data_IF_107546276785
#
_entry.id   IF_107546276785
#
_cell.length_a   1.000
_cell.length_b   1.000
_cell.length_c   1.000
_cell.angle_alpha   90.00
_cell.angle_beta   90.00
_cell.angle_gamma   90.00
#
_symmetry.space_group_name_H-M   'P 1'
#
loop_
_entity.id
_entity.type
_entity.pdbx_description
1 polymer ?
#
# COMPACT_ATOMS: atom_id res chain seq x y z
N UNK A 1 -9.91 9.91 -4.54
CA UNK A 1 -9.89 10.49 -3.25
C UNK A 1 -9.72 8.46 -2.86
N UNK A 2 -8.33 8.82 -1.68
CA UNK A 2 -7.63 7.62 -1.08
C UNK A 2 -8.95 7.47 0.30
N UNK A 3 -9.12 5.79 0.41
CA UNK A 3 -9.57 5.33 1.36
C UNK A 3 -8.38 4.21 1.96
N UNK A 4 -8.56 5.07 3.55
CA UNK A 4 -7.25 4.17 4.61
C UNK A 4 -8.46 3.61 5.83
N UNK A 5 -8.25 2.23 5.56
CA UNK A 5 -9.38 0.86 6.27
C UNK A 5 -7.91 1.07 7.38
N UNK A 6 -8.74 1.73 8.68
CA UNK A 6 -7.63 1.19 9.89
C UNK A 6 -7.88 0.19 10.38
N UNK A 7 -6.60 -0.61 11.27
CA UNK A 7 -7.03 -1.26 11.96
C UNK A 7 -7.19 -0.69 13.49
N UNK A 8 -8.13 -1.35 14.62
CA UNK A 8 -7.73 -0.97 15.99
C UNK A 8 -7.01 -0.32 16.46
N UNK A 9 -5.49 -1.19 15.89
CA UNK A 9 -4.18 -0.27 16.14
C UNK A 9 -3.62 0.32 15.56
N UNK A 10 -3.98 0.58 14.33
CA UNK A 10 -3.55 1.72 13.61
C UNK A 10 -4.63 2.94 14.16
N UNK A 11 -5.60 2.89 13.95
CA UNK A 11 -6.65 3.58 14.75
C UNK A 11 -5.86 4.22 16.04
N UNK A 12 -5.65 3.70 16.58
CA UNK A 12 -4.98 3.87 17.96
C UNK A 12 -3.62 4.68 17.86
N UNK A 13 -2.45 4.09 16.77
CA UNK A 13 -1.78 5.37 16.48
C UNK A 13 -2.09 6.68 15.86
N UNK A 14 -3.02 6.81 15.29
CA UNK A 14 -3.16 8.17 14.65
C UNK A 14 -4.16 8.77 15.40
N UNK A 15 -4.49 8.22 17.00
CA UNK A 15 -5.39 8.53 17.73
C UNK A 15 -4.02 9.44 18.93
N UNK A 16 -4.74 10.56 19.69
CA UNK A 16 -4.28 10.80 21.02
C UNK A 16 -5.30 11.53 22.40
N UNK A 17 -4.89 11.09 23.00
CA UNK A 17 -5.27 11.74 24.05
C UNK A 17 -5.40 12.65 25.21
N UNK A 18 -6.25 14.08 25.07
CA UNK A 18 -5.71 15.00 25.79
C UNK A 18 -6.92 15.45 26.04
N UNK A 19 -6.77 16.07 27.57
CA UNK A 19 -7.53 16.05 28.65
C UNK A 19 -8.64 15.13 28.73
N UNK A 20 -7.95 14.21 29.18
CA UNK A 20 -9.28 12.94 28.86
C UNK A 20 -10.06 12.61 27.91
N UNK A 21 -9.81 13.56 26.31
CA UNK A 21 -10.72 12.95 25.25
C UNK A 21 -10.13 12.44 24.12
N UNK A 22 -10.56 11.49 23.41
CA UNK A 22 -9.40 10.94 22.11
C UNK A 22 -9.77 11.65 21.13
N UNK A 23 -8.99 12.81 20.74
CA UNK A 23 -8.98 13.40 19.38
C UNK A 23 -8.03 12.01 18.09
N UNK A 24 -9.42 11.44 17.23
CA UNK A 24 -8.88 10.64 16.07
C UNK A 24 -9.31 11.25 14.88
N UNK A 25 -8.25 11.61 13.36
CA UNK A 25 -8.71 11.83 12.67
C UNK A 25 -9.69 10.37 11.67
N UNK A 26 -9.41 9.25 12.33
CA UNK A 26 -10.41 7.93 12.11
C UNK A 26 -12.06 7.76 12.19
N UNK A 27 -12.63 8.06 11.43
CA UNK A 27 -13.98 8.13 11.78
C UNK A 27 -14.57 6.37 11.84
N UNK A 28 -15.67 6.48 12.98
CA UNK A 28 -16.20 4.41 13.02
C UNK A 28 -16.47 4.48 11.63
N UNK A 29 -16.52 3.59 11.74
CA UNK A 29 -16.92 2.62 10.29
C UNK A 29 -19.07 2.63 10.54
N UNK A 30 -19.59 3.09 9.61
CA UNK A 30 -21.05 2.41 9.73
C UNK A 30 -21.29 1.46 9.62
N UNK A 31 -22.36 0.91 10.87
CA UNK A 31 -23.18 0.15 10.68
C UNK A 31 -23.32 -1.52 9.59
N UNK A 32 -23.88 -0.68 8.32
CA UNK A 32 -23.87 -0.92 6.79
C UNK A 32 -22.81 -0.66 6.19
N UNK A 33 -22.11 -0.62 6.54
CA UNK A 33 -20.67 -0.55 5.67
C UNK A 33 -20.55 -2.49 5.54
N UNK A 34 -20.51 -3.19 6.72
CA UNK A 34 -19.24 -4.05 6.85
C UNK A 34 -19.32 -5.25 6.55
N UNK A 35 -20.31 -5.53 5.57
CA UNK A 35 -21.06 -6.88 5.22
C UNK A 35 -21.70 -6.80 3.52
N UNK A 36 -20.46 -6.79 2.69
CA UNK A 36 -20.98 -7.08 1.16
C UNK A 36 -19.47 -6.89 -0.05
N UNK A 37 -20.15 -7.99 -0.90
CA UNK A 37 -18.78 -8.06 -1.78
C UNK A 37 -18.72 -6.80 -2.34
N UNK A 38 -19.18 -5.44 -2.04
CA UNK A 38 -19.00 -3.75 -2.61
C UNK A 38 -17.76 -3.80 -2.13
N UNK A 39 -17.14 -4.33 -1.31
CA UNK A 39 -15.42 -3.99 0.02
C UNK A 39 -14.52 -4.04 -1.11
N UNK A 40 -14.36 -4.81 -1.94
CA UNK A 40 -13.49 -4.55 -2.87
C UNK A 40 -13.56 -3.39 -4.37
N UNK A 41 -15.19 -3.10 -4.24
CA UNK A 41 -15.64 -2.18 -5.52
C UNK A 41 -14.60 -1.24 -5.72
N UNK A 42 -14.36 -0.67 -4.95
CA UNK A 42 -13.48 0.80 -4.83
C UNK A 42 -11.89 0.27 -4.94
N UNK A 43 -11.27 0.77 -6.34
CA UNK A 43 -9.71 0.09 -6.68
C UNK A 43 -9.13 0.57 -5.95
N UNK A 44 -9.11 1.83 -4.99
CA UNK A 44 -7.80 2.54 -4.12
C UNK A 44 -8.10 2.55 -2.70
N UNK A 45 -8.41 1.68 -1.84
CA UNK A 45 -8.53 1.33 -0.76
C UNK A 45 -7.31 0.48 -0.36
N UNK A 46 -7.05 0.90 0.88
CA UNK A 46 -5.86 0.82 1.36
C UNK A 46 -6.21 0.01 2.87
N UNK A 47 -5.83 -1.34 3.50
CA UNK A 47 -5.55 -1.13 4.53
C UNK A 47 -4.36 -0.64 5.48
N UNK A 48 -4.27 -0.16 6.40
CA UNK A 48 -3.22 0.00 7.72
C UNK A 48 -3.43 -0.86 8.91
N UNK A 49 -2.10 -1.36 9.33
CA UNK A 49 -2.26 -1.62 10.53
C UNK A 49 -0.55 -1.07 11.33
N UNK A 50 -1.30 -0.66 12.49
CA UNK A 50 0.12 -0.50 12.90
C UNK A 50 0.92 -1.55 13.97
N UNK A 51 1.92 -1.95 14.26
CA UNK A 51 2.70 -3.02 15.17
C UNK A 51 3.72 -2.08 15.55
N UNK A 52 4.84 -2.85 16.41
CA UNK A 52 6.12 -2.55 16.84
C UNK A 52 6.70 -3.39 16.63
N UNK A 53 8.29 -2.97 16.50
CA UNK A 53 9.30 -3.61 15.85
C UNK A 53 10.23 -3.60 16.54
N UNK A 54 11.15 -4.22 17.86
CA UNK A 54 11.90 -3.50 18.47
C UNK A 54 11.59 -2.28 18.93
N UNK A 55 10.75 -2.29 20.17
CA UNK A 55 10.31 -0.85 20.61
C UNK A 55 9.71 -0.11 19.48
N UNK A 56 10.05 0.15 18.46
CA UNK A 56 9.76 1.23 17.67
C UNK A 56 8.12 1.00 16.75
N UNK A 57 7.90 1.91 16.79
CA UNK A 57 6.31 2.09 15.59
C UNK A 57 6.63 1.70 14.38
N UNK A 58 5.66 0.67 14.09
CA UNK A 58 5.85 0.79 12.32
C UNK A 58 4.26 0.47 11.72
N UNK A 59 3.95 1.14 10.69
CA UNK A 59 2.70 0.86 10.13
C UNK A 59 3.16 0.28 8.78
N UNK A 60 2.04 -0.93 8.52
CA UNK A 60 2.10 -1.60 7.39
C UNK A 60 0.63 -1.37 6.61
N UNK A 61 0.99 -0.56 5.32
CA UNK A 61 -0.29 -0.07 4.46
C UNK A 61 -0.17 -1.74 3.22
N UNK A 62 -1.55 -1.64 3.05
CA UNK A 62 -1.57 -2.80 2.17
C UNK A 62 -2.81 -2.23 0.96
N UNK A 63 -2.47 -2.21 -0.15
CA UNK A 63 -3.60 -2.24 -1.19
C UNK A 63 -4.68 -3.51 -1.29
N UNK A 64 -5.49 -3.05 -1.10
CA UNK A 64 -6.62 -4.52 -0.78
C UNK A 64 -6.65 -5.17 -2.19
N UNK A 65 -7.38 -4.46 -3.25
CA UNK A 65 -6.92 -5.04 -4.56
C UNK A 65 -5.87 -5.88 -5.35
N UNK A 66 -4.71 -5.52 -5.06
CA UNK A 66 -3.24 -5.72 -5.28
C UNK A 66 -2.68 -6.53 -4.85
N UNK A 67 -2.71 -6.29 -3.14
CA UNK A 67 -2.13 -7.05 -2.02
C UNK A 67 -0.38 -5.85 -2.23
N UNK A 68 -0.24 -5.08 -2.76
CA UNK A 68 0.72 -4.26 -2.56
C UNK A 68 1.04 -3.71 -0.97
N UNK A 69 2.37 -3.87 -0.66
CA UNK A 69 2.30 -3.39 0.48
C UNK A 69 3.81 -2.49 0.78
N UNK A 70 3.21 -1.55 1.72
CA UNK A 70 4.60 -0.62 1.66
C UNK A 70 4.57 -0.49 3.43
N UNK A 71 5.95 -0.21 4.13
CA UNK A 71 6.70 -0.05 5.91
C UNK A 71 6.82 1.14 6.27
N UNK A 72 6.13 1.49 7.24
CA UNK A 72 6.73 2.96 7.41
C UNK A 72 7.35 2.68 8.60
N UNK A 73 8.56 2.74 9.13
CA UNK A 73 9.51 2.98 10.48
C UNK A 73 9.47 4.40 10.72
N UNK A 74 9.44 4.80 12.03
CA UNK A 74 9.75 6.22 12.29
C UNK A 74 8.76 7.25 12.35
N UNK A 75 7.27 6.64 11.93
CA UNK A 75 6.07 7.71 11.99
C UNK A 75 5.56 8.18 13.20
N UNK A 76 5.69 9.55 13.02
CA UNK A 76 5.32 9.97 14.43
C UNK A 76 3.85 9.20 14.72
N UNK A 77 3.42 9.14 15.92
CA UNK A 77 2.17 9.70 16.14
C UNK A 77 1.42 9.85 16.33
N UNK A 78 -0.33 9.95 16.44
CA UNK A 78 -1.03 10.91 16.21
C UNK A 78 -0.63 12.23 14.90
N UNK A 79 -0.21 11.83 14.00
CA UNK A 79 0.25 12.68 12.48
C UNK A 79 -0.32 11.43 10.97
N UNK A 80 -1.70 11.67 10.98
CA UNK A 80 -2.05 10.84 10.09
C UNK A 80 -1.28 11.89 8.49
N UNK A 81 -1.60 13.36 8.31
CA UNK A 81 -1.65 14.30 7.41
C UNK A 81 0.20 13.56 7.05
N UNK A 82 1.23 13.64 7.51
CA UNK A 82 2.66 13.25 7.38
C UNK A 82 2.84 11.70 7.01
N UNK A 83 1.80 11.07 7.66
CA UNK A 83 1.97 9.19 6.90
C UNK A 83 1.41 9.50 5.57
N UNK A 84 0.29 10.23 5.73
CA UNK A 84 -0.68 10.21 4.03
C UNK A 84 0.94 10.76 3.05
N UNK A 85 0.90 12.23 3.41
CA UNK A 85 2.17 12.39 2.40
C UNK A 85 3.22 11.65 2.19
N UNK A 86 3.88 11.17 3.23
CA UNK A 86 5.02 10.44 2.52
C UNK A 86 4.09 8.80 2.11
N UNK A 87 3.37 8.02 2.04
CA UNK A 87 2.59 7.38 1.81
C UNK A 87 2.41 7.47 0.27
N UNK A 88 2.10 8.40 -0.32
CA UNK A 88 1.67 9.16 -1.80
C UNK A 88 2.92 9.43 -2.15
N UNK A 89 3.63 9.96 -1.77
CA UNK A 89 5.58 9.83 -2.69
C UNK A 89 5.86 8.66 -2.43
N UNK A 90 5.76 7.88 -1.96
CA UNK A 90 6.37 6.48 -1.73
C UNK A 90 6.00 5.84 -3.00
N UNK A 91 4.49 5.55 -2.91
CA UNK A 91 3.82 4.68 -3.80
C UNK A 91 4.13 5.06 -5.28
N UNK A 92 3.94 6.20 -5.47
CA UNK A 92 4.38 7.42 -6.92
C UNK A 92 5.77 6.40 -6.94
N UNK A 93 6.81 6.82 -6.35
CA UNK A 93 7.84 6.88 -6.59
C UNK A 93 8.49 5.17 -7.15
N UNK A 94 7.82 4.37 -5.95
CA UNK A 94 8.06 2.99 -6.29
C UNK A 94 7.13 2.05 -7.52
N UNK A 95 5.99 2.74 -7.77
CA UNK A 95 5.23 2.64 -9.23
C UNK A 95 6.29 2.88 -10.67
N UNK A 96 6.79 3.94 -10.68
CA UNK A 96 7.53 4.55 -11.59
C UNK A 96 8.77 3.91 -11.30
N UNK A 97 9.56 4.19 -10.55
CA UNK A 97 10.66 3.18 -10.71
C UNK A 97 10.31 1.75 -11.34
N UNK A 98 9.13 1.09 -10.88
CA UNK A 98 8.73 -0.50 -11.14
C UNK A 98 8.39 0.29 -12.92
N UNK A 99 7.65 0.84 -13.06
CA UNK A 99 7.68 1.31 -14.90
C UNK A 99 8.51 1.57 -15.92
N UNK A 100 9.48 2.35 -14.89
CA UNK A 100 11.28 2.52 -15.83
C UNK A 100 12.04 1.40 -15.74
N UNK A 101 12.47 0.08 -14.77
CA UNK A 101 12.63 -0.80 -14.86
C UNK A 101 12.04 -1.73 -16.17
N UNK A 102 10.82 -1.99 -16.18
CA UNK A 102 10.17 -2.93 -16.85
C UNK A 102 9.98 -2.36 -17.98
N UNK A 103 10.49 -1.09 -18.87
CA UNK A 103 10.13 -0.93 -19.73
C UNK A 103 8.63 -0.32 -20.95
N UNK A 104 7.82 0.01 -19.29
CA UNK A 104 6.58 0.09 -19.69
C UNK A 104 5.93 1.81 -19.80
N UNK A 105 7.22 2.65 -18.99
CA UNK A 105 6.12 3.97 -19.37
C UNK A 105 5.63 4.57 -20.38
N UNK A 106 6.46 4.60 -21.62
CA UNK A 106 6.29 4.63 -23.04
C UNK A 106 5.17 4.39 -23.25
N UNK A 107 4.22 3.11 -22.56
CA UNK A 107 2.86 3.00 -22.77
C UNK A 107 1.80 3.91 -22.35
N UNK A 108 2.34 4.55 -21.41
CA UNK A 108 1.38 5.63 -20.99
C UNK A 108 1.36 7.21 -21.75
N UNK A 109 0.27 8.01 -21.73
CA UNK A 109 0.20 9.11 -22.56
C UNK A 109 0.60 9.95 -21.07
N UNK A 110 1.88 11.14 -21.79
CA UNK A 110 2.42 11.75 -20.23
C UNK A 110 1.52 12.94 -20.07
N UNK A 111 0.56 13.15 -20.64
CA UNK A 111 -0.53 14.06 -20.36
C UNK A 111 -1.54 13.44 -19.14
N UNK A 112 -1.89 12.79 -19.15
CA UNK A 112 -3.19 11.97 -18.65
C UNK A 112 -2.75 11.69 -17.33
N UNK A 113 -1.54 10.93 -17.01
CA UNK A 113 -1.48 10.98 -15.25
C UNK A 113 -1.46 11.80 -14.58
N UNK A 114 -1.10 13.49 -14.90
CA UNK A 114 -0.82 14.31 -13.53
C UNK A 114 -2.11 14.73 -13.00
N UNK A 115 -3.46 15.09 -14.27
CA UNK A 115 -5.27 15.21 -13.97
C UNK A 115 -5.49 14.14 -13.01
N UNK A 116 -5.84 13.05 -13.48
CA UNK A 116 -6.24 11.84 -13.25
C UNK A 116 -5.64 11.47 -11.26
N UNK A 117 -4.15 11.37 -11.63
CA UNK A 117 -3.25 11.28 -10.22
C UNK A 117 -3.96 12.41 -9.15
N UNK A 118 -3.46 14.12 -9.64
CA UNK A 118 -3.98 14.96 -8.57
C UNK A 118 -5.38 14.79 -7.85
N UNK A 119 -6.38 14.29 -9.09
CA UNK A 119 -8.32 13.68 -8.36
C UNK A 119 -7.70 12.97 -7.43
N UNK A 120 -6.83 12.04 -7.64
CA UNK A 120 -6.73 10.54 -7.52
C UNK A 120 -6.74 10.73 -5.58
N UNK A 121 -6.02 11.96 -5.36
CA UNK A 121 -4.96 12.09 -3.71
C UNK A 121 -5.08 13.15 -3.41
N UNK A 122 -5.79 13.98 -4.22
CA UNK A 122 -6.13 15.24 -3.21
C UNK A 122 -7.40 15.42 -2.29
N UNK A 123 -7.80 14.28 -2.31
CA UNK A 123 -8.37 13.97 -0.84
C UNK A 123 -8.52 12.41 -0.39
N UNK A 124 -8.72 12.37 0.92
CA UNK A 124 -8.59 11.15 1.06
C UNK A 124 -9.23 11.24 2.70
N UNK A 125 -9.57 9.89 3.48
CA UNK A 125 -10.00 9.34 4.61
C UNK A 125 -9.47 8.43 5.19
N UNK A 126 -10.24 8.30 6.72
CA UNK A 126 -9.49 7.37 7.04
C UNK A 126 -10.57 6.72 8.16
N UNK A 127 -10.58 5.48 8.16
CA UNK A 127 -12.19 4.83 8.95
C UNK A 127 -11.41 3.38 9.90
N UNK A 128 -12.18 3.44 10.92
CA UNK A 128 -11.72 2.45 11.59
C UNK A 128 -12.56 1.22 11.00
N UNK A 129 -11.87 0.49 10.51
CA UNK A 129 -12.35 -0.90 9.78
C UNK A 129 -11.04 -1.89 9.06
N UNK A 130 -11.25 -2.96 9.99
CA UNK A 130 -10.23 -4.09 9.92
C UNK A 130 -10.81 -5.04 8.37
N UNK A 131 -9.78 -6.05 7.87
CA UNK A 131 -9.47 -6.68 6.94
C UNK A 131 -9.09 -8.31 7.44
N UNK A 132 -10.10 -8.96 7.44
CA UNK A 132 -9.86 -10.71 8.08
C UNK A 132 -9.13 -11.24 6.76
N UNK A 133 -9.13 -10.94 5.56
CA UNK A 133 -8.63 -11.58 4.55
C UNK A 133 -6.99 -10.88 4.16
N UNK A 134 -6.68 -9.85 4.60
CA UNK A 134 -5.49 -9.51 4.81
C UNK A 134 -4.47 -9.91 6.26
N UNK A 135 -4.93 -10.81 7.05
CA UNK A 135 -4.60 -10.94 8.66
C UNK A 135 -3.51 -11.96 8.10
N UNK A 136 -3.65 -12.93 7.72
CA UNK A 136 -2.36 -13.63 7.46
C UNK A 136 -1.33 -12.69 6.59
N UNK A 137 -1.43 -12.03 5.66
CA UNK A 137 -0.47 -11.37 5.06
C UNK A 137 0.14 -9.76 6.05
N UNK A 138 -0.81 -9.35 7.01
CA UNK A 138 -0.14 -8.94 8.02
C UNK A 138 0.62 -10.12 8.71
N UNK A 139 0.63 -10.30 9.43
CA UNK A 139 1.22 -11.35 10.40
C UNK A 139 2.54 -11.64 9.67
N UNK A 140 2.39 -12.55 8.71
CA UNK A 140 3.78 -13.31 7.53
C UNK A 140 4.57 -11.62 7.26
N UNK A 141 4.60 -10.80 7.03
CA UNK A 141 4.87 -9.35 6.68
C UNK A 141 5.58 -8.79 7.79
N UNK A 142 4.88 -8.70 8.67
CA UNK A 142 5.40 -8.23 9.91
C UNK A 142 6.68 -9.04 10.56
N UNK A 143 6.48 -10.66 10.55
CA UNK A 143 7.39 -11.71 10.96
C UNK A 143 8.79 -11.76 9.98
N UNK A 144 8.60 -11.23 8.81
CA UNK A 144 9.92 -11.21 8.05
C UNK A 144 10.16 -9.98 8.55
N UNK A 145 9.67 -9.04 8.58
CA UNK A 145 10.24 -7.49 9.05
C UNK A 145 10.70 -7.33 10.36
N UNK A 146 10.58 -7.98 11.03
CA UNK A 146 11.09 -8.54 12.47
C UNK A 146 12.64 -9.34 12.41
N UNK A 147 12.69 -10.43 11.69
CA UNK A 147 13.98 -11.35 11.42
C UNK A 147 14.74 -9.95 10.28
N UNK A 148 14.19 -9.45 9.47
CA UNK A 148 15.11 -8.37 8.78
C UNK A 148 15.91 -7.00 9.88
N UNK A 149 14.92 -7.10 10.24
CA UNK A 149 15.45 -6.05 11.73
C UNK A 149 16.32 -6.60 12.48
N UNK A 150 16.53 -7.91 12.88
CA UNK A 150 17.20 -8.73 13.73
C UNK A 150 19.15 -8.06 13.35
N UNK A 151 19.36 -7.78 14.93
CA UNK A 151 20.93 -7.11 15.00
C UNK A 151 21.09 -5.91 14.25
N UNK A 152 20.12 -5.21 13.43
CA UNK A 152 20.17 -3.71 12.72
C UNK A 152 19.48 -2.95 13.79
N UNK A 153 20.34 -1.99 13.90
CA UNK A 153 19.60 -0.45 14.72
C UNK A 153 18.49 0.22 13.48
N UNK A 154 17.67 0.20 13.73
CA UNK A 154 16.41 1.06 12.63
C UNK A 154 17.14 2.58 12.74
N UNK A 155 17.55 2.70 13.63
CA UNK A 155 17.46 4.34 14.02
C UNK A 155 19.11 4.77 13.16
N UNK A 156 19.96 3.86 13.08
CA UNK A 156 21.10 3.98 12.88
C UNK A 156 21.49 3.63 11.24
N UNK A 157 20.38 2.69 11.06
CA UNK A 157 20.95 2.49 9.65
C UNK A 157 20.19 3.16 8.44
N UNK A 158 20.89 3.16 7.55
CA UNK A 158 20.06 4.19 6.28
C UNK A 158 19.36 2.81 5.78
N UNK A 159 18.46 2.84 6.00
CA UNK A 159 17.32 1.72 4.70
C UNK A 159 16.52 2.70 3.89
N UNK A 160 16.78 1.86 2.50
CA UNK A 160 15.93 2.76 1.45
C UNK A 160 14.82 2.01 1.55
N UNK A 161 14.00 2.70 1.69
CA UNK A 161 12.15 2.31 2.33
C UNK A 161 12.16 1.92 0.97
N UNK A 162 11.92 2.15 -0.31
CA UNK A 162 11.35 1.86 -1.33
C UNK A 162 12.14 0.80 -2.10
N UNK A 163 13.72 0.64 -1.29
CA UNK A 163 13.90 -1.08 -1.77
C UNK A 163 13.57 -2.12 -0.55
N UNK A 164 12.82 -1.78 0.51
CA UNK A 164 12.49 -2.81 0.91
C UNK A 164 10.96 -2.91 0.57
N UNK A 165 10.45 -2.14 0.53
CA UNK A 165 8.39 -2.13 -0.64
C UNK A 165 9.04 -3.13 -1.93
N UNK A 166 9.72 -2.39 -2.51
CA UNK A 166 10.31 -3.22 -3.67
C UNK A 166 10.35 -4.94 -3.50
N UNK A 167 11.26 -5.39 -2.50
CA UNK A 167 11.56 -6.60 -2.43
C UNK A 167 10.02 -7.58 -1.35
N UNK A 168 9.22 -6.60 -0.90
CA UNK A 168 8.00 -7.58 -0.42
C UNK A 168 7.39 -7.41 -1.23
N UNK A 169 6.93 -6.51 -2.19
CA UNK A 169 6.01 -6.97 -2.98
C UNK A 169 6.45 -7.24 -4.44
N UNK A 170 7.91 -7.56 -4.18
CA UNK A 170 8.65 -8.44 -5.37
C UNK A 170 8.74 -10.27 -4.61
N UNK A 171 7.19 -10.39 -3.91
CA UNK A 171 7.14 -11.89 -3.09
C UNK A 171 5.87 -12.22 -3.44
N UNK A 172 5.44 -13.26 -4.17
CA UNK A 172 4.64 -13.59 -4.40
C UNK A 172 3.24 -14.49 -3.53
N UNK A 173 2.44 -14.14 -3.42
CA UNK A 173 1.17 -14.68 -2.61
C UNK A 173 -0.21 -15.47 -3.32
N UNK A 174 -0.49 -16.26 -2.55
CA UNK A 174 -1.57 -16.63 -2.93
C UNK A 174 -2.97 -16.38 -2.18
N UNK A 175 -4.14 -16.19 -3.40
CA UNK A 175 -5.06 -15.85 -2.91
C UNK A 175 -6.13 -16.32 -3.14
N UNK A 176 -6.91 -16.94 -1.97
CA UNK A 176 -8.08 -18.19 -2.21
C UNK A 176 -8.68 -17.89 -3.62
N UNK A 177 -9.27 -16.79 -4.27
CA UNK A 177 -9.83 -17.26 -5.68
C UNK A 177 -8.92 -17.07 -6.88
N UNK A 178 -7.22 -16.67 -6.70
CA UNK A 178 -6.58 -16.46 -8.05
C UNK A 178 -5.98 -17.34 -8.12
N UNK A 179 -6.39 -18.23 -8.95
CA UNK A 179 -5.58 -19.63 -9.70
C UNK A 179 -4.13 -19.05 -10.66
N UNK A 180 -2.87 -19.38 -9.85
CA UNK A 180 -1.48 -19.15 -10.09
C UNK A 180 -0.97 -18.22 -9.16
N UNK A 181 0.31 -17.96 -9.61
CA UNK A 181 1.66 -17.10 -8.47
C UNK A 181 0.48 -15.10 -8.51
N UNK A 182 0.33 -14.52 -7.69
CA UNK A 182 -0.03 -13.47 -7.60
C UNK A 182 1.15 -12.40 -7.29
N UNK A 183 1.40 -11.88 -7.88
CA UNK A 183 2.87 -10.68 -8.06
C UNK A 183 2.30 -9.49 -7.68
N UNK A 184 2.05 -9.14 -6.20
CA UNK A 184 2.11 -8.00 -5.73
C UNK A 184 2.53 -6.10 -6.27
N UNK A 185 3.86 -6.46 -7.21
CA UNK A 185 4.24 -5.62 -7.72
C UNK A 185 3.44 -5.51 -9.18
N UNK A 186 3.67 -6.34 -9.77
CA UNK A 186 2.78 -6.65 -11.28
C UNK A 186 1.63 -6.08 -11.21
N UNK A 187 0.91 -6.43 -9.70
CA UNK A 187 -0.99 -6.14 -10.13
C UNK A 187 -0.39 -4.66 -9.65
N UNK A 188 -0.09 -4.39 -8.84
CA UNK A 188 -0.28 -2.77 -8.66
C UNK A 188 0.51 -1.64 -9.66
N UNK A 189 1.31 -2.24 -10.86
CA UNK A 189 1.75 -1.51 -11.74
C UNK A 189 0.65 -1.34 -12.95
N UNK A 190 0.39 -2.68 -13.29
CA UNK A 190 -0.70 -3.10 -13.95
C UNK A 190 -2.23 -2.05 -13.81
N UNK A 191 -2.30 -1.83 -12.51
CA UNK A 191 -3.60 -1.35 -11.41
C UNK A 191 -3.44 0.61 -12.21
N UNK A 192 -1.81 0.78 -11.51
CA UNK A 192 -1.89 2.02 -11.86
C UNK A 192 -1.90 2.77 -13.00
N UNK A 193 -1.40 1.80 -14.25
CA UNK A 193 -1.43 1.94 -15.32
C UNK A 193 -2.69 2.00 -15.98
N UNK A 194 -3.67 1.54 -16.04
CA UNK A 194 -4.77 1.11 -16.31
C UNK A 194 -5.82 2.50 -15.51
N UNK A 195 -5.56 2.75 -14.36
CA UNK A 195 -6.39 3.50 -13.45
C UNK A 195 -6.04 5.13 -13.16
N UNK A 196 -5.04 5.19 -13.21
CA UNK A 196 -3.96 6.59 -13.51
C UNK A 196 -3.20 6.78 -15.00
N UNK A 197 -2.84 5.61 -15.73
CA UNK A 197 -2.65 6.09 -16.62
C UNK A 197 -3.55 5.67 -18.13
N UNK A 198 -4.50 5.92 -17.65
CA UNK A 198 -5.99 5.52 -19.16
C UNK A 198 -5.51 4.11 -19.90
N UNK A 199 -4.80 3.34 -19.63
CA UNK A 199 -4.21 2.06 -20.68
C UNK A 199 -5.55 1.50 -20.98
N UNK A 200 -5.50 1.11 -21.98
CA UNK A 200 -6.80 0.52 -22.61
C UNK A 200 -6.16 -1.27 -22.11
N UNK A 201 -7.22 -2.15 -22.36
CA UNK A 201 -7.01 -3.57 -21.84
C UNK A 201 -5.86 -4.13 -23.03
N UNK A 202 -5.67 -3.79 -24.62
CA UNK A 202 -4.36 -4.02 -25.01
C UNK A 202 -3.22 -3.90 -24.62
N UNK A 203 -3.24 -2.44 -24.16
CA UNK A 203 -1.52 -1.93 -23.44
C UNK A 203 -1.49 -2.49 -22.43
N UNK A 204 -2.53 -3.20 -21.56
CA UNK A 204 -2.33 -3.41 -19.79
C UNK A 204 -2.00 -5.13 -20.68
N UNK A 205 -2.14 -5.45 -21.16
CA UNK A 205 -1.53 -6.97 -21.57
C UNK A 205 -0.30 -6.84 -21.88
N UNK A 206 -0.16 -5.56 -23.04
CA UNK A 206 1.45 -5.72 -22.95
C UNK A 206 2.36 -4.94 -22.04
N UNK A 207 1.99 -4.23 -20.98
CA UNK A 207 2.42 -3.75 -19.84
C UNK A 207 3.03 -5.08 -18.95
N UNK A 208 2.21 -5.89 -18.91
CA UNK A 208 1.92 -7.57 -18.83
C UNK A 208 2.95 -8.57 -18.70
N UNK A 209 3.23 -8.60 -20.53
CA UNK A 209 4.21 -9.10 -21.08
C UNK A 209 5.49 -8.64 -20.98
N UNK A 210 5.71 -6.99 -20.96
CA UNK A 210 6.83 -6.66 -20.70
C UNK A 210 7.48 -6.97 -19.25
N UNK A 211 6.57 -7.09 -18.23
CA UNK A 211 7.08 -6.95 -17.01
C UNK A 211 7.12 -8.22 -16.60
N UNK A 212 6.76 -9.64 -17.49
CA UNK A 212 6.49 -10.62 -17.52
C UNK A 212 8.36 -11.65 -18.09
N UNK A 213 9.08 -10.04 -19.03
CA UNK A 213 9.86 -10.65 -19.50
C UNK A 213 11.25 -9.66 -18.30
N UNK A 214 10.87 -8.64 -17.93
CA UNK A 214 11.54 -7.97 -16.41
C UNK A 214 11.68 -8.78 -15.87
N UNK A 215 10.85 -9.75 -14.98
CA UNK A 215 11.15 -10.47 -14.31
C UNK A 215 11.80 -11.40 -14.17
N UNK A 216 12.00 -12.24 -15.24
CA UNK A 216 12.40 -13.73 -15.44
C UNK A 216 13.85 -13.25 -15.77
N UNK A 217 14.08 -11.66 -15.59
CA UNK A 217 15.49 -11.39 -15.84
C UNK A 217 16.50 -10.85 -14.56
N UNK A 218 15.60 -10.70 -13.45
CA UNK A 218 15.91 -9.69 -12.39
C UNK A 218 16.04 -10.96 -11.44
#
# INVERSE_FOLDING_TARGET
MLSFNCTQAASDFFSRVHKGKKITPVQKALPQESQGDDQYADPHQWLVHAATVQRKHVLLAIHLKTRYCMLFFDMKKADADSFVHTFINRWISGVLDLALKSDVLDLVDPSVPEQQFVSLVESYYLQQRGDRSAQTQINEILRNFEVDAEGVDLAATSWSALHYDAQINHTPRSLKDVKGLHWPDEEMLIHWLVTVGGLDPAGAALAREKYGLFRRRA
#
